data_IF_063394370934
#
_entry.id   IF_063394370934
#
_cell.length_a   1.000
_cell.length_b   1.000
_cell.length_c   1.000
_cell.angle_alpha   90.00
_cell.angle_beta   90.00
_cell.angle_gamma   90.00
#
_symmetry.space_group_name_H-M   'P 1'
#
loop_
_entity.id
_entity.type
_entity.pdbx_description
1 polymer ?
#
# COMPACT_ATOMS: atom_id res chain seq x y z
N UNK A 1 11.27 16.31 -11.06
CA UNK A 1 12.49 15.57 -10.75
C UNK A 1 12.55 14.09 -11.08
N UNK A 2 13.76 13.11 -11.95
CA UNK A 2 13.83 12.41 -12.05
C UNK A 2 14.05 11.75 -10.64
N UNK A 3 13.30 10.75 -10.13
CA UNK A 3 14.06 10.13 -9.06
C UNK A 3 14.84 8.98 -9.47
N UNK A 4 16.24 9.37 -8.82
CA UNK A 4 17.48 8.88 -8.51
C UNK A 4 16.87 7.23 -7.87
N UNK A 5 16.62 6.52 -9.02
CA UNK A 5 16.60 5.06 -8.56
C UNK A 5 17.81 3.97 -8.84
N UNK A 6 18.79 3.68 -8.07
CA UNK A 6 19.61 2.66 -8.69
C UNK A 6 19.06 1.28 -8.71
N UNK A 7 19.85 0.44 -9.33
CA UNK A 7 19.34 -1.05 -9.85
C UNK A 7 20.54 -2.11 -9.49
N UNK A 8 20.29 -2.61 -8.56
CA UNK A 8 21.91 -3.59 -8.08
C UNK A 8 21.09 -5.15 -8.06
N UNK A 9 22.24 -5.51 -8.77
CA UNK A 9 21.92 -7.18 -8.49
C UNK A 9 22.20 -7.91 -7.54
N UNK A 10 21.11 -8.71 -7.35
CA UNK A 10 21.32 -9.77 -6.14
C UNK A 10 21.27 -11.13 -6.49
N UNK A 11 21.92 -11.76 -5.88
CA UNK A 11 22.07 -13.71 -6.35
C UNK A 11 21.65 -13.94 -4.96
N UNK A 12 20.40 -14.59 -5.35
CA UNK A 12 19.31 -15.66 -4.44
C UNK A 12 19.43 -16.85 -4.64
N UNK A 13 18.93 -17.43 -3.85
CA UNK A 13 18.61 -18.82 -3.38
C UNK A 13 17.84 -19.59 -4.83
N UNK A 14 17.37 -19.00 -6.00
CA UNK A 14 16.49 -19.04 -7.33
C UNK A 14 17.44 -18.08 -8.21
N UNK A 15 18.51 -17.82 -7.91
CA UNK A 15 19.08 -16.96 -9.31
C UNK A 15 19.38 -16.04 -9.08
N UNK A 16 19.81 -15.08 -10.18
CA UNK A 16 19.94 -13.86 -10.17
C UNK A 16 18.36 -12.99 -10.04
N UNK A 17 18.52 -11.99 -9.65
CA UNK A 17 17.67 -10.86 -9.21
C UNK A 17 18.00 -9.41 -9.46
N UNK A 18 16.53 -8.61 -9.29
CA UNK A 18 17.46 -6.84 -9.29
C UNK A 18 16.37 -6.10 -8.61
N UNK A 19 17.27 -5.53 -7.13
CA UNK A 19 16.66 -5.02 -6.49
C UNK A 19 16.54 -3.64 -7.31
N UNK A 20 15.32 -2.68 -6.65
CA UNK A 20 15.54 -1.15 -6.97
C UNK A 20 15.43 -0.74 -5.81
N UNK A 21 16.60 0.57 -5.12
CA UNK A 21 16.57 1.11 -4.57
C UNK A 21 16.59 2.70 -4.96
N UNK A 22 15.61 3.56 -3.90
CA UNK A 22 15.76 4.72 -3.58
C UNK A 22 16.76 5.52 -3.52
N UNK A 23 18.03 6.44 -3.87
CA UNK A 23 19.07 6.94 -3.48
C UNK A 23 18.46 8.44 -3.32
N UNK A 24 18.25 8.46 -1.85
CA UNK A 24 18.38 9.84 -1.02
C UNK A 24 19.66 10.31 -0.57
N UNK A 25 20.94 9.95 -1.03
CA UNK A 25 22.30 10.44 -0.22
C UNK A 25 22.87 11.84 -0.63
N UNK A 26 22.02 12.50 -1.46
CA UNK A 26 22.04 13.99 -0.99
C UNK A 26 21.54 15.11 -0.49
N UNK A 27 20.30 14.13 0.57
CA UNK A 27 19.72 15.15 1.36
C UNK A 27 20.19 15.05 2.88
N UNK A 28 20.28 15.88 3.51
CA UNK A 28 20.58 16.72 5.30
C UNK A 28 19.67 15.28 5.92
N UNK A 29 20.11 14.56 7.26
CA UNK A 29 19.45 14.34 7.91
C UNK A 29 18.21 14.95 8.34
N UNK A 30 17.77 16.10 8.67
CA UNK A 30 17.03 17.05 8.80
C UNK A 30 16.29 17.03 7.79
N UNK A 31 16.03 17.00 6.05
CA UNK A 31 15.72 17.02 5.22
C UNK A 31 15.12 15.66 5.02
N UNK A 32 15.94 14.36 5.44
CA UNK A 32 15.41 13.19 5.41
C UNK A 32 14.19 12.65 6.28
N UNK A 33 14.32 13.10 7.70
CA UNK A 33 13.57 13.10 8.84
C UNK A 33 12.08 13.43 8.14
N UNK A 34 12.15 15.14 7.59
CA UNK A 34 10.87 16.08 7.08
C UNK A 34 9.98 15.31 6.34
N UNK A 35 10.86 14.45 5.19
CA UNK A 35 10.34 13.50 4.42
C UNK A 35 9.85 12.82 4.82
N UNK A 36 10.45 11.83 5.66
CA UNK A 36 9.84 10.45 6.33
C UNK A 36 8.61 10.95 7.28
N UNK A 37 8.32 12.10 7.38
CA UNK A 37 7.39 12.55 8.11
C UNK A 37 5.96 12.61 7.34
N UNK A 38 7.00 13.26 6.28
CA UNK A 38 5.67 13.43 5.12
C UNK A 38 5.04 12.41 4.59
N UNK A 39 5.85 11.07 4.12
CA UNK A 39 5.26 9.86 3.59
C UNK A 39 5.01 9.09 4.47
N UNK A 40 4.67 8.79 6.03
CA UNK A 40 4.33 8.13 6.78
C UNK A 40 2.94 8.65 7.03
N UNK A 41 2.69 9.96 7.04
CA UNK A 41 2.14 11.20 7.28
C UNK A 41 0.99 9.90 5.69
N UNK A 42 1.06 9.62 4.53
CA UNK A 42 0.59 9.09 3.74
C UNK A 42 0.07 7.50 3.68
N UNK A 43 0.77 7.39 5.08
CA UNK A 43 0.30 5.91 5.17
C UNK A 43 -0.70 4.97 6.09
N UNK A 44 -1.68 6.49 6.36
CA UNK A 44 -2.50 6.86 7.17
C UNK A 44 -4.11 5.66 6.52
N UNK A 45 -3.95 4.83 7.65
CA UNK A 45 -5.23 4.21 7.10
C UNK A 45 -7.07 4.72 7.22
N UNK A 46 -7.44 4.01 6.33
CA UNK A 46 -9.21 4.65 6.22
C UNK A 46 -9.76 4.19 7.59
N UNK A 47 -10.25 4.70 8.20
CA UNK A 47 -11.58 4.44 9.47
C UNK A 47 -12.80 3.02 8.48
N UNK A 48 -12.97 2.72 9.65
CA UNK A 48 -13.70 1.32 9.41
C UNK A 48 -14.99 1.67 8.82
N UNK A 49 -15.77 2.90 9.13
CA UNK A 49 -17.19 3.33 8.98
C UNK A 49 -17.31 3.38 7.45
N UNK A 50 -15.91 4.69 7.43
CA UNK A 50 -15.90 4.78 5.78
C UNK A 50 -15.40 3.85 4.57
N UNK A 51 -15.07 2.66 5.06
CA UNK A 51 -14.58 1.25 4.80
C UNK A 51 -15.95 0.75 4.07
N UNK A 52 -16.65 0.50 5.17
CA UNK A 52 -18.63 -0.05 5.70
C UNK A 52 -19.33 0.71 4.29
N UNK A 53 -19.39 2.09 4.33
CA UNK A 53 -19.91 2.54 3.75
C UNK A 53 -19.37 2.41 2.19
N UNK A 54 -18.44 2.24 1.39
CA UNK A 54 -17.94 1.81 0.22
C UNK A 54 -17.94 0.81 -0.10
N UNK A 55 -17.99 -0.21 0.68
CA UNK A 55 -18.37 -1.48 0.42
C UNK A 55 -19.79 -1.91 0.21
N UNK A 56 -20.67 -1.15 0.88
CA UNK A 56 -22.37 -1.06 0.45
C UNK A 56 -22.14 -0.18 -0.75
N UNK A 57 -21.58 0.73 -0.89
CA UNK A 57 -21.79 1.76 -1.90
C UNK A 57 -21.21 0.31 -3.59
N UNK A 58 -20.46 -0.33 -3.37
CA UNK A 58 -19.90 -1.45 -3.99
C UNK A 58 -21.00 -2.65 -4.43
N UNK A 59 -21.69 -2.88 -3.54
CA UNK A 59 -22.83 -4.12 -2.94
C UNK A 59 -23.75 -3.53 -4.17
N UNK A 60 -24.09 -2.19 -4.14
CA UNK A 60 -25.32 -1.28 -4.59
C UNK A 60 -25.01 -1.44 -6.20
N UNK A 61 -23.90 -0.71 -6.21
CA UNK A 61 -23.45 -0.10 -7.92
C UNK A 61 -23.22 -2.24 -9.07
N UNK A 62 -22.56 -2.97 -7.98
CA UNK A 62 -21.65 -4.16 -8.64
C UNK A 62 -22.58 -5.44 -8.18
N UNK A 63 -24.05 -6.14 -8.64
CA UNK A 63 -24.39 -7.28 -8.15
C UNK A 63 -23.85 -8.24 -7.57
N UNK A 64 -24.53 -8.88 -6.94
CA UNK A 64 -24.00 -10.13 -6.23
C UNK A 64 -25.38 -10.68 -5.94
N UNK A 65 -24.76 -12.34 -5.92
CA UNK A 65 -25.67 -13.46 -5.35
C UNK A 65 -26.29 -13.28 -4.41
N UNK A 66 -27.83 -13.51 -4.03
CA UNK A 66 -28.26 -13.69 -2.16
C UNK A 66 -27.59 -14.05 -1.22
N UNK A 67 -27.12 -13.22 -0.67
CA UNK A 67 -26.38 -13.86 0.47
C UNK A 67 -27.10 -13.59 2.11
N UNK A 68 -27.17 -14.59 2.98
CA UNK A 68 -28.19 -14.23 4.12
C UNK A 68 -27.39 -13.00 5.08
N UNK A 69 -27.99 -12.38 5.77
CA UNK A 69 -27.47 -11.68 6.84
C UNK A 69 -26.38 -11.31 7.14
N UNK A 70 -26.08 -12.81 8.19
CA UNK A 70 -24.84 -13.34 8.59
C UNK A 70 -23.70 -13.01 7.77
N UNK A 71 -23.71 -13.81 6.73
CA UNK A 71 -22.56 -13.85 5.28
C UNK A 71 -22.35 -12.36 5.08
N UNK A 72 -23.17 -11.55 4.94
CA UNK A 72 -22.76 -10.37 4.44
C UNK A 72 -21.79 -9.31 5.72
N UNK A 73 -22.52 -9.43 7.01
CA UNK A 73 -21.93 -9.36 8.48
C UNK A 73 -20.52 -9.63 9.04
N UNK A 74 -20.11 -10.95 8.36
CA UNK A 74 -18.67 -11.78 8.52
C UNK A 74 -17.74 -11.44 7.33
N UNK A 75 -18.52 -11.06 6.04
CA UNK A 75 -17.70 -10.72 4.80
C UNK A 75 -17.07 -9.09 5.20
N UNK A 76 -17.86 -8.15 5.38
CA UNK A 76 -18.16 -6.70 6.08
C UNK A 76 -16.69 -6.63 7.01
N UNK A 77 -16.68 -7.40 7.98
CA UNK A 77 -15.75 -7.20 9.51
C UNK A 77 -14.53 -7.72 8.59
N UNK A 78 -14.42 -8.66 7.70
CA UNK A 78 -13.65 -9.12 6.91
C UNK A 78 -12.70 -8.40 6.09
N UNK A 79 -13.56 -7.66 5.43
CA UNK A 79 -12.88 -6.48 4.50
C UNK A 79 -12.21 -5.31 5.12
N UNK A 80 -13.36 -5.02 6.05
CA UNK A 80 -12.37 -4.15 7.27
C UNK A 80 -11.56 -4.57 7.90
N UNK A 81 -10.94 -5.50 8.49
CA UNK A 81 -10.03 -5.62 9.32
C UNK A 81 -8.78 -5.92 7.97
N UNK A 82 -9.03 -6.58 6.32
CA UNK A 82 -7.93 -6.41 5.94
C UNK A 82 -8.00 -5.09 5.08
N UNK A 83 -8.57 -4.05 4.69
CA UNK A 83 -8.44 -3.11 3.98
C UNK A 83 -7.55 -1.85 5.37
N UNK A 84 -8.20 -2.12 6.00
CA UNK A 84 -7.28 -0.96 7.55
C UNK A 84 -5.82 -1.34 6.89
N UNK A 85 -4.96 -2.29 6.37
CA UNK A 85 -3.88 -2.55 6.73
C UNK A 85 -3.32 -1.35 5.76
N UNK A 86 -3.87 -0.66 4.82
CA UNK A 86 -3.19 -0.16 3.59
C UNK A 86 -4.01 1.10 3.96
N UNK A 87 -3.51 2.32 3.13
CA UNK A 87 -2.99 4.09 3.07
C UNK A 87 -4.76 3.98 2.83
N UNK A 88 -5.15 5.44 3.17
CA UNK A 88 -6.92 5.71 3.06
C UNK A 88 -7.13 6.02 1.43
N UNK A 89 -6.13 6.80 1.00
CA UNK A 89 -6.35 6.62 -0.51
C UNK A 89 -6.47 5.66 -1.55
N UNK A 90 -5.42 4.75 -1.16
CA UNK A 90 -5.86 3.61 -2.02
C UNK A 90 -6.84 2.71 -1.98
N UNK A 91 -7.08 2.38 -0.73
CA UNK A 91 -8.50 1.76 -0.26
C UNK A 91 -9.46 2.64 -1.04
N UNK A 92 -9.36 3.65 -0.68
CA UNK A 92 -10.73 4.60 -1.62
C UNK A 92 -10.68 4.64 -3.41
N UNK A 93 -9.85 4.28 -3.65
CA UNK A 93 -9.69 4.20 -5.41
C UNK A 93 -9.64 2.70 -5.70
N UNK A 94 -9.67 1.68 -4.79
CA UNK A 94 -9.90 0.25 -4.97
C UNK A 94 -10.76 0.05 -4.68
N UNK A 95 -12.10 0.64 -3.68
CA UNK A 95 -13.50 0.46 -3.51
C UNK A 95 -14.75 1.19 -4.07
N UNK A 96 -13.77 2.20 -5.87
CA UNK A 96 -14.16 3.02 -6.21
C UNK A 96 -13.95 2.85 -7.81
N UNK A 97 -13.02 1.74 -8.10
CA UNK A 97 -13.23 1.02 -9.80
C UNK A 97 -14.20 0.80 -9.83
N UNK A 98 -14.29 0.48 -11.27
CA UNK A 98 -15.99 0.05 -11.87
C UNK A 98 -15.90 -1.82 -11.95
N UNK A 99 -16.35 -2.09 -11.25
CA UNK A 99 -16.38 -3.50 -11.21
C UNK A 99 -17.72 -4.20 -11.73
N UNK A 100 -17.77 -4.84 -13.00
CA UNK A 100 -18.58 -5.76 -13.20
C UNK A 100 -19.64 -6.51 -12.26
N UNK A 101 -19.12 -6.96 -11.44
CA UNK A 101 -19.27 -7.94 -10.60
C UNK A 101 -18.62 -7.36 -9.22
N UNK A 102 -19.71 -8.32 -8.08
CA UNK A 102 -18.68 -7.84 -6.79
C UNK A 102 -17.62 -8.29 -6.60
N UNK A 103 -16.33 -8.02 -6.25
CA UNK A 103 -14.97 -8.15 -6.49
C UNK A 103 -14.92 -9.31 -5.72
N UNK A 104 -13.75 -10.08 -5.99
CA UNK A 104 -12.97 -11.12 -5.01
C UNK A 104 -12.66 -10.05 -3.51
N UNK A 105 -12.60 -10.05 -2.81
CA UNK A 105 -11.36 -9.35 -1.41
C UNK A 105 -9.53 -9.64 -2.07
N UNK A 106 -9.31 -11.13 -2.66
CA UNK A 106 -8.06 -10.99 -3.46
C UNK A 106 -7.64 -9.63 -4.46
N UNK A 107 -8.84 -9.56 -5.36
CA UNK A 107 -8.40 -8.70 -6.55
C UNK A 107 -7.95 -7.14 -5.64
N UNK A 108 -9.31 -6.90 -4.67
CA UNK A 108 -9.17 -5.18 -4.23
C UNK A 108 -7.73 -5.23 -3.52
N UNK A 109 -7.12 -5.93 -2.70
CA UNK A 109 -6.21 -6.76 -2.11
C UNK A 109 -4.67 -6.32 -3.29
N UNK A 110 -5.15 -7.35 -4.01
CA UNK A 110 -3.58 -7.40 -5.31
C UNK A 110 -3.61 -5.73 -5.76
N UNK A 111 -4.78 -4.76 -6.07
CA UNK A 111 -4.28 -3.49 -6.12
C UNK A 111 -3.57 -2.97 -5.42
N UNK A 112 -4.58 -2.53 -4.60
CA UNK A 112 -3.76 -2.35 -2.88
C UNK A 112 -2.25 -2.68 -2.82
N UNK A 113 -1.76 -3.44 -2.69
CA UNK A 113 -0.24 -4.11 -2.58
C UNK A 113 0.55 -3.56 -3.62
N UNK A 114 -0.19 -3.68 -5.27
CA UNK A 114 0.86 -3.00 -6.32
C UNK A 114 0.96 -1.51 -6.04
N UNK A 115 -0.02 -0.67 -5.70
CA UNK A 115 0.09 0.63 -5.18
C UNK A 115 0.87 1.25 -4.45
N UNK A 116 1.01 0.36 -3.04
CA UNK A 116 1.52 0.84 -1.99
C UNK A 116 3.30 0.34 -2.10
N UNK A 117 3.30 -0.89 -3.23
CA UNK A 117 5.02 -1.37 -3.10
C UNK A 117 5.90 -0.57 -3.33
N UNK A 118 5.06 0.99 -4.35
CA UNK A 118 6.00 1.85 -5.06
C UNK A 118 6.40 2.89 -3.20
N UNK A 119 5.30 3.36 -2.84
CA UNK A 119 5.73 3.99 -1.41
C UNK A 119 6.72 3.50 -0.34
N UNK A 120 6.62 2.05 -0.43
CA UNK A 120 7.15 0.97 0.06
C UNK A 120 8.47 1.23 0.02
N UNK A 121 8.97 1.39 -1.62
CA UNK A 121 10.51 1.60 -1.77
C UNK A 121 11.22 3.29 -1.58
N UNK A 122 10.50 3.97 -1.18
CA UNK A 122 10.19 5.88 -1.14
C UNK A 122 10.87 5.74 0.71
N UNK A 123 9.95 5.01 1.52
CA UNK A 123 10.10 4.72 2.61
C UNK A 123 11.09 4.03 3.11
N UNK A 124 11.71 3.13 2.55
CA UNK A 124 12.57 2.11 2.25
C UNK A 124 13.77 2.86 2.33
N UNK A 125 14.22 3.64 1.03
CA UNK A 125 15.16 4.52 0.92
C UNK A 125 15.65 5.65 2.07
N UNK A 126 14.23 6.31 2.39
CA UNK A 126 14.98 7.07 3.18
C UNK A 126 15.20 6.69 4.71
N UNK A 127 14.71 5.45 4.98
CA UNK A 127 15.66 4.82 6.07
C UNK A 127 17.11 3.99 6.12
N UNK A 128 17.13 3.30 4.98
CA UNK A 128 18.57 2.85 4.36
C UNK A 128 19.57 3.04 4.78
N UNK A 129 19.69 4.74 4.24
CA UNK A 129 20.65 5.24 4.47
C UNK A 129 21.40 5.76 5.14
N UNK A 130 20.49 5.51 6.49
CA UNK A 130 20.84 5.93 7.58
C UNK A 130 22.09 4.90 8.03
N UNK A 131 21.52 3.32 7.97
CA UNK A 131 22.22 2.25 8.20
C UNK A 131 23.66 2.50 8.04
N UNK A 132 23.87 2.62 6.68
CA UNK A 132 25.20 2.64 6.15
C UNK A 132 26.18 3.71 6.88
N UNK A 133 25.42 4.84 7.20
CA UNK A 133 26.26 5.73 7.73
C UNK A 133 26.95 5.67 9.57
N UNK A 134 25.80 5.19 9.75
CA UNK A 134 26.74 4.13 10.94
C UNK A 134 27.51 3.25 11.12
N UNK A 135 27.52 2.18 10.50
CA UNK A 135 28.33 1.29 10.06
C UNK A 135 29.77 1.98 9.95
N UNK A 136 30.38 3.38 9.39
CA UNK A 136 31.00 3.60 8.76
C UNK A 136 31.39 4.75 9.73
N UNK A 137 31.20 4.89 10.83
CA UNK A 137 31.70 6.03 11.81
C UNK A 137 32.23 4.99 13.03
#
# INVERSE_FOLDING_TARGET
MPLNINKHSIFTEHGYDYREEYDFSELTPEQKQQALEVVNAYFTPLHSIEIIKLITRLQIISPEKDKTPIDLEARTSIWVEELRKYPADIVKTALKQKYRWFPALAEVLDYCDNEVAHRELIRKGLIYNDRLQAEVS
#
